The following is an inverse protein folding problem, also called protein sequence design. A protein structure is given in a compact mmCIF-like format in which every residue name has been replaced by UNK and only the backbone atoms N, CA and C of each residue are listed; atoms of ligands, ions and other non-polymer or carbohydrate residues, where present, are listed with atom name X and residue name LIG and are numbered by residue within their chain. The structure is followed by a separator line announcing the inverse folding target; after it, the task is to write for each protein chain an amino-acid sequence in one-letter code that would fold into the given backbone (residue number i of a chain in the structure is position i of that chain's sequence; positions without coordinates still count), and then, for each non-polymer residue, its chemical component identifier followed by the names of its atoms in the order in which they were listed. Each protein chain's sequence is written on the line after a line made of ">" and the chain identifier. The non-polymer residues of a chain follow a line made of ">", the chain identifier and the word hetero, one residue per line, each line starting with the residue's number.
data_IF_546526018084
#
_entry.id   IF_546526018084
#
_cell.length_a   1.000
_cell.length_b   1.000
_cell.length_c   1.000
_cell.angle_alpha   90.00
_cell.angle_beta   90.00
_cell.angle_gamma   90.00
#
_symmetry.space_group_name_H-M   'P 1'
#
loop_
_entity.id
_entity.type
_entity.pdbx_description
1 polymer ?
#
# COMPACT_ATOMS: atom_id res chain seq x y z
N UNK A 1 -24.08 7.26 36.88
CA UNK A 1 -24.62 8.34 36.73
C UNK A 1 -25.33 8.36 35.73
N UNK A 2 -26.80 7.96 35.97
CA UNK A 2 -27.93 7.92 35.09
C UNK A 2 -28.20 9.07 34.41
N UNK A 3 -28.31 9.16 33.31
CA UNK A 3 -28.27 10.15 32.22
C UNK A 3 -30.43 10.35 32.42
N UNK A 4 -30.84 11.20 32.61
CA UNK A 4 -32.09 11.59 32.74
C UNK A 4 -32.73 11.80 31.43
N UNK A 5 -33.05 11.08 30.72
CA UNK A 5 -33.41 10.95 29.29
C UNK A 5 -34.47 12.24 29.13
N UNK A 6 -35.30 12.50 30.35
CA UNK A 6 -36.57 13.64 30.24
C UNK A 6 -36.50 14.70 30.66
N UNK A 7 -35.23 15.40 30.55
CA UNK A 7 -34.66 16.60 30.67
C UNK A 7 -34.83 17.63 29.61
N UNK A 8 -35.59 18.80 29.14
CA UNK A 8 -35.94 19.38 28.16
C UNK A 8 -34.25 19.67 27.40
N UNK A 9 -33.65 20.12 27.99
CA UNK A 9 -32.80 20.72 27.46
C UNK A 9 -31.41 19.96 27.32
N UNK A 10 -31.23 18.79 27.78
CA UNK A 10 -30.53 17.83 27.17
C UNK A 10 -31.46 17.58 25.68
N UNK A 11 -32.54 17.44 25.70
CA UNK A 11 -32.84 16.87 24.18
C UNK A 11 -32.60 18.21 23.51
N UNK A 12 -32.32 18.95 23.69
CA UNK A 12 -32.36 20.37 22.85
C UNK A 12 -31.33 20.51 22.40
N UNK A 13 -30.28 19.83 23.07
CA UNK A 13 -28.52 20.17 22.88
C UNK A 13 -28.31 18.95 21.84
N UNK A 14 -29.34 17.44 22.32
CA UNK A 14 -28.69 16.18 21.55
C UNK A 14 -29.47 16.79 19.81
N UNK A 15 -30.54 16.93 19.84
CA UNK A 15 -30.96 17.39 19.08
C UNK A 15 -30.63 18.93 17.72
N UNK A 16 -29.83 19.47 18.24
CA UNK A 16 -28.92 20.91 17.51
C UNK A 16 -27.72 20.27 17.20
N UNK A 17 -26.95 19.00 17.37
CA UNK A 17 -25.56 18.44 17.80
C UNK A 17 -26.42 17.44 16.26
N UNK A 18 -27.37 16.78 16.54
CA UNK A 18 -27.84 16.11 15.69
C UNK A 18 -28.34 17.15 13.53
N UNK A 19 -28.75 17.89 14.61
CA UNK A 19 -29.17 18.90 13.28
C UNK A 19 -28.01 19.32 12.17
N UNK A 20 -27.30 19.92 13.01
CA UNK A 20 -25.45 20.41 12.22
C UNK A 20 -25.32 19.13 11.46
N UNK A 21 -24.90 18.83 11.89
CA UNK A 21 -24.61 17.13 11.01
C UNK A 21 -25.80 16.94 9.79
N UNK A 22 -26.89 16.54 10.32
CA UNK A 22 -28.23 16.13 9.15
C UNK A 22 -28.13 17.33 8.46
N UNK A 23 -27.72 18.59 8.62
CA UNK A 23 -28.14 19.68 7.25
C UNK A 23 -27.17 19.22 6.10
N UNK A 24 -26.06 18.99 6.20
CA UNK A 24 -25.06 18.72 5.45
C UNK A 24 -24.94 17.31 4.57
N UNK A 25 -25.62 16.44 5.48
CA UNK A 25 -26.09 15.05 5.16
C UNK A 25 -27.19 15.01 3.96
N UNK A 26 -28.29 15.90 4.63
CA UNK A 26 -29.21 15.74 3.56
C UNK A 26 -29.13 16.28 2.13
N UNK A 27 -28.01 17.77 2.20
CA UNK A 27 -27.44 18.33 1.08
C UNK A 27 -26.94 17.46 0.67
N UNK A 28 -26.21 16.29 0.54
CA UNK A 28 -25.32 15.20 -0.02
C UNK A 28 -26.28 14.20 -0.38
N UNK A 29 -27.21 13.99 -0.07
CA UNK A 29 -28.38 13.21 0.05
C UNK A 29 -29.20 13.42 -1.47
N UNK A 30 -29.94 14.91 -1.11
CA UNK A 30 -30.22 15.56 -2.21
C UNK A 30 -29.37 15.77 -3.60
N UNK A 31 -28.49 16.09 -3.55
CA UNK A 31 -27.25 16.31 -4.78
C UNK A 31 -27.05 14.62 -5.38
N UNK A 32 -27.10 13.73 -4.62
CA UNK A 32 -27.33 11.94 -4.86
C UNK A 32 -28.49 11.58 -5.89
N UNK A 33 -29.48 11.99 -5.07
CA UNK A 33 -31.24 11.48 -5.73
C UNK A 33 -31.22 12.43 -6.98
N UNK A 34 -30.51 13.69 -6.99
CA UNK A 34 -30.77 14.25 -8.35
C UNK A 34 -29.89 13.78 -9.36
N UNK A 35 -28.53 13.37 -9.27
CA UNK A 35 -27.71 12.74 -10.27
C UNK A 35 -27.93 11.47 -10.33
N UNK A 36 -29.17 11.09 -9.42
CA UNK A 36 -29.14 9.35 -9.50
C UNK A 36 -28.06 8.66 -8.58
N UNK A 37 -28.49 7.81 -7.34
CA UNK A 37 -27.10 7.32 -6.79
C UNK A 37 -26.01 5.98 -7.31
N UNK A 38 -26.56 5.15 -8.54
CA UNK A 38 -25.83 4.72 -10.14
C UNK A 38 -24.73 5.74 -10.92
N UNK A 39 -24.98 7.22 -10.00
CA UNK A 39 -23.85 8.04 -10.89
C UNK A 39 -22.75 8.66 -9.62
N UNK A 40 -23.09 8.21 -8.36
CA UNK A 40 -22.11 8.82 -8.03
C UNK A 40 -21.31 8.73 -7.02
N UNK A 41 -20.07 9.07 -6.65
CA UNK A 41 -18.95 8.12 -6.13
C UNK A 41 -18.93 9.31 -5.18
N UNK A 42 -18.12 8.80 -4.09
CA UNK A 42 -17.43 9.17 -2.92
C UNK A 42 -15.77 9.86 -2.69
N UNK A 43 -15.98 10.30 -2.76
CA UNK A 43 -14.22 10.61 -2.28
C UNK A 43 -13.87 10.74 -0.55
N UNK A 44 -12.73 10.26 -0.27
CA UNK A 44 -12.22 10.19 0.74
C UNK A 44 -11.01 10.94 0.64
N UNK A 45 -11.41 12.36 0.74
CA UNK A 45 -9.98 13.11 0.85
C UNK A 45 -8.80 12.72 1.86
N UNK A 46 -9.06 12.48 2.97
CA UNK A 46 -8.24 11.83 3.71
C UNK A 46 -7.19 10.19 3.70
N UNK A 47 -8.07 9.58 2.55
CA UNK A 47 -7.20 8.61 1.64
C UNK A 47 -6.90 8.30 0.99
N UNK A 48 -7.58 9.67 0.16
CA UNK A 48 -7.09 9.37 -1.43
C UNK A 48 -7.92 8.77 -2.55
N UNK A 49 -8.98 7.95 -1.62
CA UNK A 49 -10.06 7.02 -2.43
C UNK A 49 -11.07 7.53 -3.16
N UNK A 50 -11.40 7.04 -4.56
CA UNK A 50 -12.63 7.42 -4.83
C UNK A 50 -13.35 5.77 -4.81
N UNK A 51 -14.55 5.78 -4.07
CA UNK A 51 -15.51 4.50 -4.54
C UNK A 51 -16.94 4.78 -4.62
N UNK A 52 -17.64 4.02 -5.90
CA UNK A 52 -18.76 4.40 -6.28
C UNK A 52 -19.41 3.32 -5.81
N UNK A 53 -18.90 2.21 -5.84
CA UNK A 53 -19.54 0.87 -5.50
C UNK A 53 -18.46 -0.18 -4.52
N UNK A 54 -18.62 -1.61 -4.26
CA UNK A 54 -17.86 -2.65 -3.75
C UNK A 54 -16.82 -2.77 -4.97
N UNK A 55 -16.93 -2.77 -6.08
CA UNK A 55 -16.15 -3.45 -7.39
C UNK A 55 -15.43 -2.21 -8.21
N UNK A 56 -16.02 -1.03 -8.31
CA UNK A 56 -15.40 0.57 -8.69
C UNK A 56 -14.77 1.43 -7.66
N UNK A 57 -13.47 0.69 -7.24
CA UNK A 57 -13.10 1.78 -6.61
C UNK A 57 -11.52 2.65 -7.38
N UNK A 58 -11.69 3.85 -7.60
CA UNK A 58 -10.02 4.55 -7.89
C UNK A 58 -9.16 4.48 -6.72
N UNK A 59 -8.06 3.93 -6.30
CA UNK A 59 -7.17 4.43 -5.24
C UNK A 59 -5.95 5.43 -6.22
N UNK A 60 -5.72 6.33 -5.26
CA UNK A 60 -4.77 7.41 -6.05
C UNK A 60 -3.69 7.59 -4.63
N UNK A 61 -2.41 7.54 -5.31
CA UNK A 61 -1.46 7.48 -4.28
C UNK A 61 -1.32 8.71 -3.45
N UNK A 62 -0.70 9.13 -2.56
CA UNK A 62 -1.14 10.17 -1.45
C UNK A 62 -0.29 11.01 -2.34
N UNK A 63 0.81 10.76 -2.57
CA UNK A 63 1.73 11.97 -3.17
C UNK A 63 0.85 13.03 -4.67
N UNK A 64 0.00 11.96 -5.07
CA UNK A 64 -0.79 12.93 -6.36
C UNK A 64 -1.69 13.47 -5.60
N UNK A 65 -2.43 13.19 -4.58
CA UNK A 65 -3.59 13.93 -4.26
C UNK A 65 -3.30 15.76 -4.08
N UNK A 66 -1.99 16.52 -3.54
CA UNK A 66 -1.48 17.69 -3.81
C UNK A 66 -1.77 17.94 -5.50
N UNK A 67 -1.42 17.00 -6.12
CA UNK A 67 -0.98 17.62 -7.76
C UNK A 67 -1.88 17.48 -8.35
N UNK A 68 -3.17 16.92 -8.07
CA UNK A 68 -4.72 17.12 -8.57
C UNK A 68 -5.21 18.39 -8.86
N UNK A 69 -5.61 18.83 -9.72
CA UNK A 69 -6.26 20.49 -9.93
C UNK A 69 -7.62 19.94 -10.27
N UNK A 70 -8.54 20.12 -9.72
CA UNK A 70 -10.27 20.00 -9.51
C UNK A 70 -10.41 21.17 -10.61
N UNK A 71 -10.92 21.01 -12.09
CA UNK A 71 -11.45 22.14 -12.54
C UNK A 71 -12.95 22.00 -12.39
N UNK A 72 -13.66 23.09 -12.19
CA UNK A 72 -15.65 22.98 -12.26
C UNK A 72 -16.01 22.48 -13.74
N UNK A 73 -17.05 21.67 -13.93
CA UNK A 73 -17.73 21.69 -15.48
C UNK A 73 -18.25 22.99 -15.71
N UNK A 74 -17.70 23.40 -16.91
CA UNK A 74 -18.19 24.22 -17.86
C UNK A 74 -16.99 26.15 -17.63
N UNK A 75 -16.05 25.58 -16.69
CA UNK A 75 -14.87 26.34 -16.54
C UNK A 75 -13.00 25.89 -17.22
N UNK A 76 -13.59 24.98 -18.10
CA UNK A 76 -12.28 24.62 -18.94
C UNK A 76 -12.36 25.29 -20.16
N UNK A 77 -11.00 26.46 -20.21
CA UNK A 77 -10.89 26.63 -21.68
C UNK A 77 -9.22 26.22 -22.07
N UNK A 78 -9.41 25.37 -23.21
CA UNK A 78 -8.16 24.98 -23.49
C UNK A 78 -7.01 25.80 -24.22
N UNK A 79 -5.81 26.16 -23.42
CA UNK A 79 -4.88 27.31 -23.87
C UNK A 79 -4.29 25.99 -24.55
N UNK A 80 -3.64 26.79 -25.67
CA UNK A 80 -2.45 25.89 -26.41
C UNK A 80 -1.27 26.19 -25.40
N UNK A 81 -0.53 25.39 -25.36
CA UNK A 81 0.52 25.08 -24.69
C UNK A 81 0.56 24.84 -22.99
N UNK A 82 -0.88 25.30 -22.28
CA UNK A 82 -1.27 24.57 -20.96
C UNK A 82 -1.05 23.01 -20.25
N UNK A 83 -0.64 22.95 -19.14
CA UNK A 83 -0.25 21.42 -18.73
C UNK A 83 -1.77 20.90 -17.63
N UNK A 84 -2.65 20.42 -18.08
CA UNK A 84 -3.78 20.12 -18.00
C UNK A 84 -3.64 18.42 -17.44
N UNK A 85 -4.09 17.81 -17.05
CA UNK A 85 -4.57 16.36 -16.48
C UNK A 85 -5.45 15.67 -17.38
N UNK A 86 -5.14 15.38 -17.99
CA UNK A 86 -5.56 14.15 -19.02
C UNK A 86 -5.87 12.61 -19.12
N UNK A 87 -6.78 11.90 -18.34
CA UNK A 87 -6.93 10.60 -18.05
C UNK A 87 -7.04 9.97 -19.77
N UNK A 88 -6.45 9.87 -20.92
CA UNK A 88 -5.58 8.65 -21.36
C UNK A 88 -5.00 7.88 -21.53
N UNK A 89 -5.91 6.46 -21.67
CA UNK A 89 -5.54 5.53 -21.77
C UNK A 89 -6.25 4.05 -21.50
N UNK A 90 -5.49 2.96 -21.69
CA UNK A 90 -6.47 1.69 -22.18
C UNK A 90 -6.28 1.57 -20.23
N UNK A 91 -7.38 1.80 -19.99
CA UNK A 91 -7.55 0.91 -18.46
C UNK A 91 -7.97 -0.29 -18.85
N UNK A 92 -7.11 -1.12 -17.78
CA UNK A 92 -7.19 -2.73 -17.67
C UNK A 92 -8.14 -2.90 -16.57
N UNK A 93 -8.99 -3.41 -16.71
CA UNK A 93 -9.91 -4.16 -15.92
C UNK A 93 -8.99 -5.21 -14.38
N UNK A 94 -8.95 -4.64 -13.68
CA UNK A 94 -8.19 -5.70 -12.36
C UNK A 94 -8.75 -6.55 -11.88
N UNK A 95 -9.90 -7.79 -12.47
CA UNK A 95 -10.19 -8.28 -11.81
C UNK A 95 -9.96 -9.13 -10.85
N UNK A 96 -10.79 -8.94 -9.50
CA UNK A 96 -10.65 -9.04 -8.25
C UNK A 96 -10.36 -7.64 -7.39
N UNK A 97 -11.02 -6.89 -7.02
CA UNK A 97 -11.06 -6.25 -5.63
C UNK A 97 -11.02 -7.29 -4.16
N UNK A 98 -10.47 -8.03 -4.05
CA UNK A 98 -10.73 -8.48 -2.68
C UNK A 98 -10.44 -7.07 -2.15
N UNK A 99 -11.08 -6.91 -0.87
CA UNK A 99 -10.44 -5.86 0.16
C UNK A 99 -9.25 -6.50 0.96
N UNK A 100 -8.72 -6.13 0.16
CA UNK A 100 -7.18 -6.31 0.47
C UNK A 100 -7.09 -5.12 1.87
N UNK A 101 -7.51 -5.49 3.13
CA UNK A 101 -6.71 -4.67 3.74
C UNK A 101 -4.91 -4.91 3.58
N UNK A 102 -4.59 -3.49 3.41
CA UNK A 102 -3.02 -3.04 2.90
C UNK A 102 -2.94 -3.21 4.60
N UNK A 103 -2.57 -4.40 5.26
CA UNK A 103 -1.90 -4.88 6.47
C UNK A 103 -0.80 -4.90 5.33
N UNK A 104 -0.01 -3.86 5.74
CA UNK A 104 1.25 -3.22 5.21
C UNK A 104 1.93 -5.15 5.69
N UNK A 105 2.14 -5.76 4.91
CA UNK A 105 2.46 -7.13 5.24
C UNK A 105 3.82 -7.10 6.22
N UNK A 106 3.98 -7.75 7.43
CA UNK A 106 5.06 -7.67 8.14
C UNK A 106 6.21 -7.99 7.02
N UNK A 107 7.06 -7.15 7.25
CA UNK A 107 9.00 -7.62 6.54
C UNK A 107 8.70 -9.12 6.68
N UNK A 108 8.72 -9.53 8.24
CA UNK A 108 8.72 -10.96 8.38
C UNK A 108 7.45 -11.61 7.69
N UNK A 109 6.90 -11.30 7.54
CA UNK A 109 5.97 -12.39 6.40
C UNK A 109 6.19 -12.09 4.76
N UNK A 110 6.61 -11.05 4.57
CA UNK A 110 7.20 -11.27 3.44
C UNK A 110 8.56 -11.68 2.80
N UNK A 111 9.40 -11.78 3.95
CA UNK A 111 10.86 -12.40 4.14
C UNK A 111 10.62 -13.13 5.32
N UNK A 112 10.08 -14.27 5.35
CA UNK A 112 10.41 -15.01 6.52
C UNK A 112 11.33 -15.86 6.98
N UNK A 113 12.37 -15.67 6.03
CA UNK A 113 13.96 -16.47 6.33
C UNK A 113 14.70 -15.88 6.80
N UNK A 114 15.42 -15.93 7.35
CA UNK A 114 17.12 -15.78 7.92
C UNK A 114 18.10 -16.28 7.07
N UNK A 115 19.07 -16.18 6.73
CA UNK A 115 19.86 -16.15 5.91
C UNK A 115 20.56 -17.71 6.10
N UNK A 116 19.94 -18.21 7.90
CA UNK A 116 20.39 -19.33 8.39
C UNK A 116 19.19 -20.25 7.96
N UNK A 117 18.16 -19.97 8.20
CA UNK A 117 16.89 -21.04 8.12
C UNK A 117 17.35 -21.04 6.38
N UNK A 118 17.00 -20.07 5.37
CA UNK A 118 17.12 -20.23 4.10
C UNK A 118 18.59 -21.67 3.67
N UNK A 119 19.89 -21.34 4.34
CA UNK A 119 20.91 -21.76 4.04
C UNK A 119 20.26 -23.39 4.33
N UNK A 120 19.95 -23.73 5.39
CA UNK A 120 19.38 -24.80 5.78
C UNK A 120 18.51 -25.72 5.24
N UNK A 121 17.07 -24.86 4.95
CA UNK A 121 16.53 -25.26 4.04
C UNK A 121 17.18 -25.95 2.37
N UNK A 122 17.63 -24.89 1.87
CA UNK A 122 18.50 -25.43 0.87
C UNK A 122 19.88 -26.59 0.70
N UNK A 123 20.01 -26.58 1.80
CA UNK A 123 20.81 -27.93 2.34
C UNK A 123 20.19 -29.31 2.41
N UNK A 124 18.94 -28.77 3.21
CA UNK A 124 18.27 -30.27 2.52
C UNK A 124 18.04 -30.82 1.62
N UNK A 125 17.52 -29.75 0.32
CA UNK A 125 17.23 -29.83 -0.71
C UNK A 125 18.33 -30.18 -1.55
N UNK A 126 19.46 -29.95 -1.48
CA UNK A 126 20.93 -30.26 -2.44
C UNK A 126 21.97 -30.85 -0.35
N UNK A 127 21.73 -31.57 -0.47
CA UNK A 127 22.80 -32.23 1.03
C UNK A 127 24.49 -31.94 0.89
N UNK A 128 24.65 -32.21 -0.34
CA UNK A 128 26.13 -32.14 -0.96
C UNK A 128 26.60 -30.62 -0.76
N UNK A 129 25.59 -29.57 -0.72
CA UNK A 129 26.27 -28.32 -1.22
C UNK A 129 27.34 -27.48 -0.41
N UNK A 130 28.13 -26.53 -0.59
CA UNK A 130 29.09 -25.64 0.32
C UNK A 130 28.28 -24.60 0.32
N UNK A 131 28.58 -24.21 1.90
CA UNK A 131 27.88 -22.73 2.24
C UNK A 131 28.26 -21.62 1.34
N UNK A 132 29.88 -21.74 0.63
CA UNK A 132 30.00 -20.67 0.49
C UNK A 132 29.37 -20.88 -1.05
N UNK A 133 29.04 -21.78 -1.79
CA UNK A 133 28.47 -21.47 -2.73
C UNK A 133 27.13 -20.49 -2.77
N UNK A 134 26.15 -21.01 -1.36
CA UNK A 134 25.54 -20.14 -1.52
C UNK A 134 25.71 -18.87 -1.02
N UNK A 135 26.53 -18.46 -0.32
CA UNK A 135 26.94 -17.29 -0.15
C UNK A 135 27.46 -16.33 -1.47
N UNK A 136 28.44 -17.25 -1.99
CA UNK A 136 28.83 -16.42 -3.36
C UNK A 136 27.47 -16.12 -4.41
N UNK A 137 26.45 -16.88 -4.69
CA UNK A 137 25.04 -16.87 -5.40
C UNK A 137 24.25 -15.77 -4.81
N UNK A 138 24.29 -15.11 -3.39
CA UNK A 138 23.67 -14.37 -3.40
C UNK A 138 24.32 -13.30 -2.95
N UNK A 139 25.95 -13.07 -3.31
CA UNK A 139 26.68 -12.11 -3.06
C UNK A 139 26.73 -11.52 -4.88
N UNK A 140 27.14 -12.70 -5.49
CA UNK A 140 27.40 -12.33 -7.40
C UNK A 140 25.86 -12.02 -7.87
N UNK A 141 24.90 -11.62 -7.55
CA UNK A 141 23.65 -11.71 -7.95
C UNK A 141 23.30 -10.74 -7.06
N UNK A 142 24.07 -10.01 -6.33
CA UNK A 142 23.32 -8.77 -5.41
C UNK A 142 22.23 -8.88 -4.38
N UNK A 143 21.80 -10.03 -4.31
CA UNK A 143 20.25 -10.60 -3.92
C UNK A 143 19.72 -10.04 -2.25
N UNK A 144 21.09 -9.39 -1.53
CA UNK A 144 20.59 -8.38 -0.60
C UNK A 144 19.77 -7.08 -0.44
N UNK A 145 20.17 -6.74 -1.81
CA UNK A 145 19.52 -5.08 -2.36
C UNK A 145 19.11 -5.50 -2.84
N UNK A 146 18.18 -6.57 -3.68
CA UNK A 146 16.88 -6.77 -4.61
C UNK A 146 16.12 -7.04 -3.85
N UNK A 147 14.79 -5.99 -3.57
CA UNK A 147 13.92 -6.38 -2.96
C UNK A 147 12.73 -7.32 -3.09
N UNK A 148 13.22 -8.09 -4.74
CA UNK A 148 12.46 -9.25 -5.01
C UNK A 148 12.77 -10.22 -4.13
N UNK A 149 14.12 -10.37 -3.43
CA UNK A 149 14.73 -11.59 -2.97
C UNK A 149 14.71 -11.74 -1.66
N UNK A 150 14.86 -9.99 -1.04
CA UNK A 150 14.96 -9.84 0.12
C UNK A 150 15.24 -8.39 0.82
N UNK A 151 15.23 -8.31 2.04
CA UNK A 151 15.10 -6.82 2.90
C UNK A 151 15.68 -6.92 4.07
N UNK A 152 16.17 -6.05 4.66
CA UNK A 152 16.89 -5.60 5.82
C UNK A 152 15.75 -5.49 7.11
N UNK A 153 16.35 -6.16 7.78
CA UNK A 153 15.25 -6.19 9.39
C UNK A 153 15.97 -5.39 10.55
N UNK A 154 15.81 -3.94 10.45
CA UNK A 154 15.94 -2.97 11.18
C UNK A 154 15.56 -3.33 12.04
N UNK A 155 16.39 -3.00 13.41
CA UNK A 155 15.96 -2.71 14.71
C UNK A 155 14.89 -1.88 15.33
N UNK A 156 15.03 -0.59 14.78
CA UNK A 156 14.30 0.37 14.71
C UNK A 156 13.97 1.38 13.63
N UNK A 157 12.63 2.11 13.84
CA UNK A 157 12.59 3.05 12.51
C UNK A 157 13.11 3.69 12.28
N UNK A 158 14.29 4.71 13.12
CA UNK A 158 15.59 5.36 13.29
C UNK A 158 16.45 4.79 12.20
N UNK A 159 16.61 3.17 12.52
CA UNK A 159 17.84 3.06 11.46
C UNK A 159 17.23 2.84 10.06
N UNK A 160 16.00 2.25 9.88
CA UNK A 160 15.65 2.18 8.61
C UNK A 160 15.98 3.69 8.43
N UNK A 161 15.11 4.70 8.64
CA UNK A 161 14.70 5.89 8.00
C UNK A 161 16.76 6.64 8.22
N UNK A 162 17.72 6.44 8.89
CA UNK A 162 18.33 6.42 7.96
C UNK A 162 19.17 5.77 7.42
N UNK A 163 18.89 4.87 6.96
CA UNK A 163 19.47 3.81 5.84
C UNK A 163 18.96 4.28 4.35
N UNK A 164 17.51 4.77 4.68
CA UNK A 164 17.14 4.96 3.48
C UNK A 164 17.72 6.64 3.18
N UNK A 165 18.15 7.36 4.03
CA UNK A 165 18.87 8.71 3.55
C UNK A 165 20.21 8.37 3.41
N UNK A 166 21.23 8.05 3.77
CA UNK A 166 22.33 7.31 3.53
C UNK A 166 22.94 6.26 2.98
N UNK A 167 22.20 5.73 2.89
CA UNK A 167 22.51 4.46 2.04
C UNK A 167 23.31 3.36 2.52
N UNK A 168 23.93 3.78 3.99
CA UNK A 168 24.71 3.30 5.20
C UNK A 168 23.81 1.98 5.89
N UNK A 169 23.87 0.88 5.59
CA UNK A 169 23.24 -0.42 6.68
C UNK A 169 24.13 -0.05 7.38
N UNK A 170 22.96 -0.31 9.05
CA UNK A 170 24.03 -0.29 10.12
C UNK A 170 24.53 -1.58 10.32
N UNK A 171 25.39 -1.75 11.74
CA UNK A 171 26.28 -2.71 11.71
C UNK A 171 25.10 -4.08 12.28
N UNK A 172 25.94 -4.92 12.00
CA UNK A 172 24.84 -6.27 11.94
C UNK A 172 23.56 -6.40 11.96
N UNK A 173 23.11 -5.30 10.82
CA UNK A 173 21.34 -5.52 10.11
C UNK A 173 21.57 -6.94 9.64
N UNK A 174 20.29 -8.01 9.83
CA UNK A 174 19.91 -8.82 9.05
C UNK A 174 19.16 -8.68 8.16
N UNK A 175 19.63 -9.25 7.23
CA UNK A 175 18.81 -9.60 5.37
C UNK A 175 17.65 -10.75 5.68
N UNK A 176 16.45 -10.79 5.49
CA UNK A 176 15.68 -11.82 5.46
C UNK A 176 15.35 -11.88 4.14
N UNK A 177 15.36 -13.01 3.96
CA UNK A 177 14.97 -13.82 2.39
C UNK A 177 13.74 -14.47 2.39
N UNK A 178 12.55 -13.95 0.77
CA UNK A 178 11.83 -14.85 0.36
C UNK A 178 12.19 -16.55 -0.07
N UNK A 179 11.34 -17.22 0.00
CA UNK A 179 10.91 -18.44 -1.13
C UNK A 179 11.87 -17.90 -2.54
N UNK A 180 11.21 -17.03 -3.23
CA UNK A 180 11.63 -16.68 -4.44
C UNK A 180 13.26 -16.40 -4.41
N UNK A 181 14.24 -16.28 -3.34
CA UNK A 181 15.66 -15.98 -3.06
C UNK A 181 16.22 -17.65 -3.21
N UNK A 182 15.55 -18.37 -2.60
CA UNK A 182 16.16 -19.81 -2.63
C UNK A 182 15.41 -20.37 -3.45
N UNK A 183 14.81 -20.44 -4.46
CA UNK A 183 14.24 -21.02 -5.52
C UNK A 183 15.74 -20.14 -6.63
N UNK A 184 15.77 -19.78 -6.69
CA UNK A 184 17.10 -18.36 -7.69
C UNK A 184 18.16 -19.07 -7.23
N UNK A 185 18.70 -19.13 -5.89
CA UNK A 185 19.60 -19.89 -5.42
C UNK A 185 20.45 -21.42 -6.12
N UNK A 186 19.30 -22.20 -5.52
CA UNK A 186 19.01 -23.40 -6.10
C UNK A 186 19.27 -23.99 -7.30
N UNK A 187 18.36 -22.92 -8.38
CA UNK A 187 18.34 -22.82 -9.71
C UNK A 187 19.84 -22.73 -10.48
N UNK A 188 20.54 -21.59 -9.48
CA UNK A 188 22.23 -21.33 -10.34
C UNK A 188 22.98 -22.41 -10.01
N UNK A 189 22.83 -23.33 -8.18
CA UNK A 189 23.97 -23.85 -7.90
C UNK A 189 23.45 -25.02 -9.03
N UNK A 190 22.55 -25.72 -9.65
CA UNK A 190 22.39 -26.43 -10.40
C UNK A 190 22.59 -26.26 -11.88
N UNK A 191 22.41 -25.01 -12.03
CA UNK A 191 23.46 -24.47 -13.54
C UNK A 191 24.54 -24.80 -13.20
N UNK A 192 25.44 -24.09 -12.42
CA UNK A 192 26.85 -24.64 -12.29
C UNK A 192 27.47 -25.97 -12.02
N UNK A 193 26.57 -26.87 -11.51
CA UNK A 193 26.63 -28.47 -12.16
C UNK A 193 26.87 -29.38 -13.05
N UNK A 194 26.28 -28.50 -14.09
CA UNK A 194 25.79 -28.74 -15.54
C UNK A 194 26.58 -28.44 -16.57
#
# INVERSE_FOLDING_TARGET
>A
MKIDLDNPLSSEMIAELFKLDTDQLVSLIDKITKIGPSNAAVLDAERGIVEKDKDNILILDEELIPKIKFIKEGEFSEQKGATTLKLVGNVHPVDHVEIIRIKKQNITEQYPLTFLEMRTKIKIKLPNINQHHISGVVSSNDLKNDTKYSAYNFRSKQHEDKYKETGIIPSSTPSLYNEEAMNFIIKELKRSES
#
